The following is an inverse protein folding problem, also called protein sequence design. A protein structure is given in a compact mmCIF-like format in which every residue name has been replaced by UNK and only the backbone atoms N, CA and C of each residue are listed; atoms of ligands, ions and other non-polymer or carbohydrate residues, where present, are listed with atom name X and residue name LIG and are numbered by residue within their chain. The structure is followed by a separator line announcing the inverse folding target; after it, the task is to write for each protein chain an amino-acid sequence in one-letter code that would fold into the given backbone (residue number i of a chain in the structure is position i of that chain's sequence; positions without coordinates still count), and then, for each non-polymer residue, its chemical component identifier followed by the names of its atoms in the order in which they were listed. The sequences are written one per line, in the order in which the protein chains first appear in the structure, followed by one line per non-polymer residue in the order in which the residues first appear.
data_IF_619753108424
#
_entry.id   IF_619753108424
#
_cell.length_a   1.000
_cell.length_b   1.000
_cell.length_c   1.000
_cell.angle_alpha   90.00
_cell.angle_beta   90.00
_cell.angle_gamma   90.00
#
_symmetry.space_group_name_H-M   'P 1'
#
loop_
_entity.id
_entity.type
_entity.pdbx_description
1 polymer ?
#
# COMPACT_ATOMS: atom_id res chain seq x y z
N UNK A 1 -31.49 30.72 46.86
CA UNK A 1 -30.20 31.33 46.38
C UNK A 1 -28.60 30.48 46.61
N UNK A 2 -28.16 30.61 45.37
CA UNK A 2 -26.54 30.27 45.65
C UNK A 2 -25.85 30.06 44.27
N UNK A 3 -26.15 31.36 43.90
CA UNK A 3 -24.77 30.57 42.87
C UNK A 3 -23.59 30.12 43.50
N UNK A 4 -22.51 29.46 42.43
CA UNK A 4 -21.15 29.43 43.01
C UNK A 4 -20.24 29.18 41.82
N UNK A 5 -19.67 30.26 41.28
CA UNK A 5 -18.54 30.73 40.45
C UNK A 5 -17.45 29.64 40.11
N UNK A 6 -17.09 29.58 38.92
CA UNK A 6 -16.39 28.43 38.19
C UNK A 6 -14.70 29.30 38.95
N UNK A 7 -13.52 28.63 38.84
CA UNK A 7 -12.48 29.81 39.22
C UNK A 7 -12.04 29.44 37.44
N UNK A 8 -11.31 30.23 37.08
CA UNK A 8 -10.87 30.34 35.90
C UNK A 8 -9.51 30.34 35.90
N UNK A 9 -9.63 29.50 33.98
CA UNK A 9 -8.12 29.11 33.77
C UNK A 9 -7.07 29.88 33.70
N UNK A 10 -6.07 29.86 34.37
CA UNK A 10 -4.34 30.66 34.23
C UNK A 10 -3.97 30.00 33.03
N UNK A 11 -4.24 31.00 31.85
CA UNK A 11 -3.12 30.66 30.59
C UNK A 11 -1.73 30.75 31.00
N UNK A 12 -0.98 29.61 30.56
CA UNK A 12 0.65 29.32 30.71
C UNK A 12 1.17 29.87 29.26
N UNK A 13 1.77 30.97 29.14
CA UNK A 13 2.45 31.07 27.39
C UNK A 13 3.05 30.28 27.38
N UNK A 14 3.49 29.82 25.80
CA UNK A 14 4.25 28.96 25.15
C UNK A 14 5.46 29.83 25.15
N UNK A 15 6.69 29.38 25.64
CA UNK A 15 7.62 29.75 24.69
C UNK A 15 8.01 29.91 23.66
N UNK A 16 8.58 30.63 23.24
CA UNK A 16 9.12 30.93 21.27
C UNK A 16 9.91 29.72 21.49
N UNK A 17 10.60 29.37 19.95
CA UNK A 17 11.69 28.99 19.83
C UNK A 17 13.03 29.89 19.83
N UNK A 18 14.12 29.51 20.32
CA UNK A 18 14.90 29.99 20.43
C UNK A 18 16.37 29.78 19.59
N UNK A 19 16.38 30.77 18.95
CA UNK A 19 17.05 31.28 17.91
C UNK A 19 18.69 31.12 18.32
N UNK A 20 19.42 30.07 18.64
CA UNK A 20 21.13 30.67 18.94
C UNK A 20 21.86 30.66 17.79
N UNK A 21 22.28 32.66 18.42
CA UNK A 21 23.55 32.55 17.56
C UNK A 21 24.73 32.21 17.67
N UNK A 22 25.37 31.87 16.68
CA UNK A 22 26.78 31.42 16.47
C UNK A 22 27.38 32.37 15.65
N UNK A 23 28.44 33.22 16.33
CA UNK A 23 29.61 34.37 15.74
C UNK A 23 29.65 33.93 14.82
N UNK A 24 30.24 34.28 13.53
CA UNK A 24 30.96 34.58 12.15
C UNK A 24 32.58 34.97 12.50
N UNK A 25 33.50 34.25 12.04
CA UNK A 25 34.26 34.34 11.40
C UNK A 25 35.64 33.33 10.16
N UNK A 26 35.60 33.95 9.66
CA UNK A 26 37.00 32.81 8.83
C UNK A 26 36.94 31.76 8.43
N UNK A 27 37.29 30.90 7.12
CA UNK A 27 37.72 31.15 5.86
C UNK A 27 37.23 29.92 5.07
N UNK A 28 36.63 30.59 3.78
CA UNK A 28 36.92 29.31 3.08
C UNK A 28 37.43 29.45 1.84
N UNK A 29 37.69 27.88 1.51
CA UNK A 29 38.26 27.64 0.43
C UNK A 29 37.57 27.12 -0.66
N UNK A 30 37.73 28.03 -2.14
CA UNK A 30 36.93 28.30 -3.30
C UNK A 30 37.37 26.98 -4.32
N UNK A 31 36.41 26.82 -4.93
CA UNK A 31 36.62 25.66 -5.79
C UNK A 31 37.04 26.58 -7.32
N UNK A 32 38.48 26.68 -7.83
CA UNK A 32 38.57 27.15 -8.36
C UNK A 32 38.25 26.70 -9.60
N UNK A 33 37.48 27.54 -10.96
CA UNK A 33 36.76 27.43 -12.03
C UNK A 33 38.25 27.56 -13.20
N UNK A 34 38.79 26.92 -13.89
CA UNK A 34 39.72 26.69 -14.77
C UNK A 34 38.94 27.10 -15.93
N UNK A 35 39.19 28.71 -16.49
CA UNK A 35 38.94 29.04 -17.86
C UNK A 35 39.65 28.82 -19.04
N UNK A 36 39.69 28.08 -20.18
CA UNK A 36 40.37 27.64 -21.14
C UNK A 36 40.89 29.07 -22.34
N UNK A 37 41.46 29.39 -22.37
CA UNK A 37 41.83 30.11 -23.51
C UNK A 37 42.88 30.15 -24.14
N UNK A 38 42.74 29.03 -25.09
CA UNK A 38 43.20 28.91 -26.12
C UNK A 38 44.83 29.96 -26.60
N UNK A 39 45.83 30.59 -26.28
CA UNK A 39 47.01 31.16 -27.00
C UNK A 39 48.05 30.22 -27.34
N UNK A 40 48.70 30.69 -28.70
CA UNK A 40 49.87 29.65 -29.22
C UNK A 40 51.05 29.78 -28.50
N UNK A 41 51.86 28.96 -28.80
CA UNK A 41 53.73 29.01 -28.95
C UNK A 41 54.73 29.79 -28.02
N UNK A 42 55.29 28.87 -26.98
CA UNK A 42 56.82 28.84 -27.67
C UNK A 42 57.47 27.87 -26.61
N UNK A 43 58.66 27.49 -27.04
CA UNK A 43 59.90 26.44 -26.33
C UNK A 43 60.41 27.28 -25.25
N UNK A 44 60.65 26.04 -24.21
CA UNK A 44 61.42 26.73 -23.27
C UNK A 44 62.11 24.85 -22.89
N UNK A 45 63.06 24.56 -22.96
CA UNK A 45 63.66 23.16 -22.70
C UNK A 45 64.21 23.23 -21.44
N UNK A 46 63.44 21.90 -20.87
CA UNK A 46 64.03 22.21 -19.23
C UNK A 46 64.89 20.54 -19.36
N UNK A 47 65.80 20.56 -19.20
CA UNK A 47 66.29 19.10 -19.16
C UNK A 47 66.13 18.61 -17.63
N UNK A 48 65.38 17.68 -17.38
CA UNK A 48 65.01 17.02 -15.93
C UNK A 48 64.54 15.48 -16.21
N UNK A 49 64.73 14.65 -15.67
CA UNK A 49 65.37 13.43 -15.54
C UNK A 49 63.73 12.86 -14.51
N UNK A 50 62.83 12.31 -15.93
CA UNK A 50 61.39 12.42 -15.36
C UNK A 50 61.24 10.41 -14.44
N UNK A 51 61.20 10.43 -13.93
CA UNK A 51 60.67 9.32 -12.92
C UNK A 51 59.12 8.99 -13.47
N UNK A 52 59.21 7.78 -14.32
CA UNK A 52 58.15 7.53 -14.58
C UNK A 52 57.37 6.73 -13.37
N UNK A 53 56.79 7.91 -12.77
CA UNK A 53 55.25 7.14 -11.86
C UNK A 53 53.92 7.04 -12.51
N UNK A 54 54.21 5.54 -12.86
CA UNK A 54 52.59 4.72 -13.62
C UNK A 54 51.24 5.44 -13.24
N UNK A 55 50.72 5.97 -13.50
CA UNK A 55 48.94 6.25 -13.33
C UNK A 55 48.81 4.98 -12.28
N UNK A 56 48.29 5.16 -11.29
CA UNK A 56 47.36 3.92 -10.22
C UNK A 56 45.84 4.05 -10.96
N UNK A 57 45.63 3.47 -11.94
CA UNK A 57 44.21 2.95 -12.42
C UNK A 57 43.25 2.91 -11.41
N UNK A 58 42.39 3.85 -11.47
CA UNK A 58 41.36 3.94 -10.08
C UNK A 58 40.13 2.59 -10.67
N UNK A 59 40.26 1.93 -9.42
CA UNK A 59 39.57 0.41 -9.50
C UNK A 59 37.79 0.59 -9.82
N UNK A 60 37.44 0.95 -10.50
CA UNK A 60 35.95 1.01 -10.72
C UNK A 60 35.29 -0.25 -9.40
N UNK A 61 34.57 0.07 -8.94
CA UNK A 61 34.13 -1.39 -7.94
C UNK A 61 33.49 -2.21 -8.93
N UNK A 62 34.16 -3.33 -8.78
CA UNK A 62 33.78 -4.74 -9.52
C UNK A 62 32.34 -4.90 -9.29
N UNK A 63 31.34 -5.19 -9.98
CA UNK A 63 30.29 -5.64 -10.02
C UNK A 63 30.50 -7.18 -9.68
N UNK A 64 29.90 -7.88 -8.80
CA UNK A 64 29.97 -9.19 -9.09
C UNK A 64 29.32 -10.19 -10.08
N UNK A 65 30.78 -10.88 -10.85
CA UNK A 65 30.06 -11.07 -12.06
C UNK A 65 29.02 -12.77 -12.07
N UNK A 66 27.98 -12.08 -12.08
CA UNK A 66 27.20 -13.48 -12.37
C UNK A 66 27.18 -13.95 -13.45
N UNK A 67 27.27 -15.57 -14.00
CA UNK A 67 27.49 -16.05 -14.79
C UNK A 67 25.72 -15.56 -15.53
N UNK A 68 26.18 -15.20 -16.90
CA UNK A 68 24.82 -14.68 -17.83
C UNK A 68 23.86 -15.79 -17.99
N UNK A 69 24.34 -17.35 -17.63
CA UNK A 69 23.37 -18.24 -17.83
C UNK A 69 22.58 -18.52 -16.47
N UNK A 70 22.57 -17.73 -15.34
CA UNK A 70 22.10 -17.90 -14.05
C UNK A 70 20.50 -17.30 -14.32
N UNK A 71 19.56 -18.22 -13.57
CA UNK A 71 18.14 -17.67 -13.95
C UNK A 71 17.67 -16.66 -13.06
N UNK A 72 16.86 -15.84 -13.31
CA UNK A 72 16.47 -14.07 -12.92
C UNK A 72 16.07 -15.04 -11.30
N UNK A 73 16.44 -14.40 -10.05
CA UNK A 73 15.75 -14.58 -8.92
C UNK A 73 14.47 -14.64 -8.61
N UNK A 74 13.29 -15.12 -7.97
CA UNK A 74 12.08 -14.82 -7.52
C UNK A 74 11.67 -14.93 -5.96
N UNK A 75 11.08 -14.62 -5.21
CA UNK A 75 10.39 -14.40 -4.38
C UNK A 75 8.84 -16.01 -4.65
N UNK A 76 8.64 -17.01 -3.69
CA UNK A 76 7.40 -17.81 -3.56
C UNK A 76 7.05 -17.13 -2.08
N UNK A 77 5.68 -16.83 -1.91
CA UNK A 77 5.18 -16.93 -0.93
C UNK A 77 4.34 -18.33 -0.55
N UNK A 78 5.01 -18.58 1.03
CA UNK A 78 4.74 -19.53 1.57
C UNK A 78 3.11 -19.21 2.46
N UNK A 79 3.41 -17.98 3.05
CA UNK A 79 1.83 -17.58 3.56
C UNK A 79 1.26 -16.08 2.98
N UNK A 80 0.24 -15.89 3.30
CA UNK A 80 -0.88 -17.05 2.93
C UNK A 80 -1.01 -18.16 2.05
N UNK A 81 -1.34 -19.16 2.09
CA UNK A 81 -1.52 -20.21 1.16
C UNK A 81 -1.96 -19.87 -0.08
N UNK A 82 -1.59 -19.60 -1.55
CA UNK A 82 -1.68 -18.97 -2.88
C UNK A 82 -3.14 -20.00 -3.81
N UNK A 83 -3.61 -20.77 -2.77
CA UNK A 83 -4.69 -21.49 -3.77
C UNK A 83 -6.35 -21.26 -3.62
N UNK A 84 -6.41 -20.01 -2.38
CA UNK A 84 -7.74 -19.61 -2.38
C UNK A 84 -7.17 -18.01 -1.71
N UNK A 85 -8.38 -17.03 -2.02
CA UNK A 85 -8.30 -16.20 -1.51
C UNK A 85 -8.42 -16.02 0.10
N UNK A 86 -7.12 -15.01 0.78
CA UNK A 86 -7.68 -15.05 1.90
C UNK A 86 -8.22 -13.86 2.77
N UNK A 87 -9.15 -14.03 3.87
CA UNK A 87 -9.84 -12.35 4.08
C UNK A 87 -9.47 -12.17 5.42
N UNK A 88 -9.11 -11.09 5.89
CA UNK A 88 -8.70 -10.25 6.86
C UNK A 88 -9.48 -9.52 7.78
N UNK A 89 -9.47 -9.56 9.19
CA UNK A 89 -10.50 -8.86 9.86
C UNK A 89 -9.48 -7.23 10.22
N UNK A 90 -9.86 -6.23 9.28
CA UNK A 90 -9.45 -4.85 10.17
C UNK A 90 -9.41 -4.64 11.57
N UNK A 91 -8.12 -4.40 11.75
CA UNK A 91 -8.02 -3.70 13.26
C UNK A 91 -8.21 -5.26 14.26
N UNK A 92 -8.42 -6.80 14.18
CA UNK A 92 -8.68 -7.25 14.67
C UNK A 92 -7.74 -8.52 14.55
N UNK A 93 -7.06 -8.54 13.73
CA UNK A 93 -6.60 -9.66 13.12
C UNK A 93 -5.11 -8.80 12.63
N UNK A 94 -4.17 -9.72 12.73
CA UNK A 94 -2.37 -9.60 12.24
C UNK A 94 -2.28 -10.74 11.18
N UNK A 95 -2.01 -10.28 9.70
CA UNK A 95 -1.55 -10.66 8.77
C UNK A 95 -0.23 -11.34 8.71
N UNK A 96 0.21 -12.80 8.52
CA UNK A 96 1.53 -12.80 8.56
C UNK A 96 1.34 -13.32 6.82
N UNK A 97 2.86 -12.43 6.26
CA UNK A 97 3.60 -12.78 5.00
C UNK A 97 4.58 -13.60 4.81
N UNK A 98 4.37 -14.91 4.27
CA UNK A 98 5.83 -15.69 4.73
C UNK A 98 6.41 -16.18 3.01
N UNK A 99 7.71 -16.10 2.68
CA UNK A 99 7.95 -16.41 1.15
C UNK A 99 9.43 -17.32 1.54
N UNK A 100 9.65 -17.48 0.57
CA UNK A 100 11.10 -17.95 -0.13
C UNK A 100 11.60 -18.35 -0.96
N UNK A 101 13.01 -17.76 -1.07
CA UNK A 101 13.87 -17.12 -2.26
C UNK A 101 14.26 -18.24 -3.19
N UNK A 102 14.21 -18.30 -4.26
CA UNK A 102 14.93 -18.88 -5.19
C UNK A 102 15.79 -18.63 -6.58
N UNK A 103 16.66 -19.12 -6.76
CA UNK A 103 17.78 -18.79 -8.09
C UNK A 103 18.18 -17.02 -7.40
N UNK A 104 18.09 -16.51 -6.34
CA UNK A 104 19.50 -15.33 -5.98
C UNK A 104 20.60 -15.56 -5.96
N UNK A 105 21.29 -14.81 -6.50
CA UNK A 105 22.71 -14.73 -6.28
C UNK A 105 23.50 -13.87 -5.75
N UNK A 106 22.52 -12.09 -6.01
CA UNK A 106 23.00 -11.27 -5.32
C UNK A 106 21.84 -10.87 -3.67
N UNK A 107 22.50 -11.42 -3.04
CA UNK A 107 21.50 -11.25 -1.81
C UNK A 107 21.13 -9.60 -1.82
N UNK A 108 20.06 -9.16 -1.77
CA UNK A 108 19.42 -8.07 -1.40
C UNK A 108 19.51 -7.23 -0.01
N UNK A 109 19.96 -6.41 -0.03
CA UNK A 109 20.06 -5.18 1.37
C UNK A 109 19.13 -5.24 1.90
N UNK A 110 18.42 -4.68 1.38
CA UNK A 110 16.91 -4.86 1.53
C UNK A 110 15.37 -4.90 0.55
N UNK A 111 14.38 -5.40 1.42
CA UNK A 111 13.07 -5.27 0.80
C UNK A 111 12.14 -4.67 1.21
N UNK A 112 11.82 -3.69 -0.17
CA UNK A 112 10.34 -3.27 0.32
C UNK A 112 8.86 -3.80 -0.11
N UNK A 113 7.93 -3.53 1.13
CA UNK A 113 7.25 -4.39 0.66
C UNK A 113 5.96 -3.73 1.15
N UNK A 114 5.15 -4.02 -0.02
CA UNK A 114 3.38 -2.62 -0.02
C UNK A 114 2.42 -3.22 -0.22
N UNK A 115 1.08 -3.09 0.34
CA UNK A 115 -0.17 -3.79 0.02
C UNK A 115 -0.53 -2.57 -1.10
N UNK A 116 -1.51 -2.68 -2.11
CA UNK A 116 -2.09 -1.91 -2.97
C UNK A 116 -3.30 -2.67 -2.97
N UNK A 117 -4.47 -1.36 -2.81
CA UNK A 117 -5.65 -1.23 -2.84
C UNK A 117 -6.04 -1.32 -4.24
N UNK A 118 -6.82 -2.59 -4.70
CA UNK A 118 -7.36 -2.30 -5.85
C UNK A 118 -8.78 -2.05 -6.32
N UNK A 119 -9.24 -1.41 -5.16
CA UNK A 119 -10.44 -0.21 -5.35
C UNK A 119 -9.75 1.06 -5.52
N UNK A 120 -9.06 1.77 -4.45
CA UNK A 120 -8.41 3.07 -4.40
C UNK A 120 -7.43 3.11 -4.75
N UNK A 121 -6.18 2.05 -5.70
CA UNK A 121 -5.14 2.45 -6.07
C UNK A 121 -4.24 2.79 -4.63
N UNK A 122 -4.41 2.90 -3.81
CA UNK A 122 -3.66 3.59 -2.72
C UNK A 122 -3.04 2.82 -2.01
N UNK A 123 -1.27 3.00 -1.79
CA UNK A 123 -0.06 1.70 -1.18
C UNK A 123 0.17 2.33 0.44
N UNK A 124 -0.21 1.01 0.82
CA UNK A 124 0.16 1.14 1.87
C UNK A 124 1.64 0.17 2.67
N UNK A 125 1.98 0.81 3.12
CA UNK A 125 3.59 -0.07 3.53
C UNK A 125 3.30 -1.14 4.82
N UNK A 126 3.74 -2.78 4.50
CA UNK A 126 3.45 -3.63 5.01
C UNK A 126 4.26 -4.53 5.94
N UNK A 127 4.66 -4.00 7.56
CA UNK A 127 4.74 -5.39 8.53
C UNK A 127 4.80 -4.31 9.98
N UNK A 128 5.22 -5.00 10.66
CA UNK A 128 5.66 -4.74 12.35
C UNK A 128 7.29 -5.12 12.95
N UNK A 129 8.07 -5.67 11.68
CA UNK A 129 8.97 -6.60 12.74
C UNK A 129 10.00 -5.12 13.14
N UNK A 130 11.00 -5.63 14.20
CA UNK A 130 11.76 -4.93 14.45
C UNK A 130 12.77 -4.90 13.32
N UNK A 131 13.55 -3.26 13.10
CA UNK A 131 13.86 -2.42 12.25
C UNK A 131 13.11 -2.53 10.59
N UNK A 132 12.56 -2.38 10.84
CA UNK A 132 11.70 -1.30 10.29
C UNK A 132 11.52 -0.05 10.19
N UNK A 133 11.41 0.58 8.73
CA UNK A 133 11.17 2.46 8.71
C UNK A 133 9.62 2.06 8.61
N UNK A 134 9.37 3.26 8.45
CA UNK A 134 8.31 4.23 7.94
C UNK A 134 7.80 3.39 6.61
N UNK A 135 8.30 3.15 5.68
CA UNK A 135 8.16 2.90 3.93
C UNK A 135 8.13 1.75 3.82
N UNK A 136 7.61 0.96 4.96
CA UNK A 136 7.62 -0.56 4.94
C UNK A 136 9.23 -1.46 4.09
N UNK A 137 10.08 -0.50 4.76
CA UNK A 137 11.69 -1.29 4.20
C UNK A 137 12.36 -2.28 5.38
N UNK A 138 11.97 -3.75 4.71
CA UNK A 138 12.52 -4.96 5.94
C UNK A 138 14.14 -5.46 5.45
N UNK A 139 15.34 -6.03 6.54
CA UNK A 139 16.30 -6.99 5.41
C UNK A 139 16.31 -7.29 4.69
N UNK A 140 16.91 -7.41 4.10
CA UNK A 140 17.18 -8.15 2.71
C UNK A 140 16.87 -9.74 2.84
N UNK A 141 17.51 -10.33 3.89
CA UNK A 141 16.99 -11.37 4.46
C UNK A 141 16.19 -11.77 5.13
N UNK A 142 15.24 -11.43 5.38
CA UNK A 142 14.10 -11.60 5.75
C UNK A 142 13.05 -12.31 5.02
N UNK A 143 12.17 -13.88 5.46
CA UNK A 143 11.74 -14.36 4.91
C UNK A 143 10.17 -14.29 5.79
N UNK A 144 9.51 -13.51 6.31
CA UNK A 144 8.72 -13.47 6.96
C UNK A 144 8.35 -11.49 7.60
N UNK A 145 7.03 -11.43 7.17
CA UNK A 145 6.64 -10.40 7.73
C UNK A 145 5.31 -9.68 8.62
N UNK A 146 5.15 -9.43 9.81
CA UNK A 146 3.76 -9.47 10.13
C UNK A 146 3.06 -7.97 10.29
N UNK A 147 2.19 -7.92 9.29
CA UNK A 147 1.16 -6.51 9.74
C UNK A 147 0.52 -6.54 10.60
N UNK A 148 0.58 -5.43 11.95
CA UNK A 148 -0.59 -4.98 12.57
C UNK A 148 -1.48 -4.45 11.76
N UNK A 149 -2.45 -4.76 11.77
CA UNK A 149 -3.68 -3.91 11.22
C UNK A 149 -3.87 -2.36 12.18
N UNK A 150 -3.94 -3.11 13.64
CA UNK A 150 -4.70 -2.56 14.48
C UNK A 150 -3.63 -1.41 14.62
N UNK A 151 -2.14 -1.53 14.99
CA UNK A 151 -1.17 -0.27 14.78
C UNK A 151 -1.47 0.51 13.95
N UNK A 152 -1.44 -0.42 12.44
CA UNK A 152 -1.28 0.52 11.43
C UNK A 152 -2.19 1.64 11.33
N UNK A 153 -3.34 1.33 11.92
CA UNK A 153 -4.55 2.66 11.59
C UNK A 153 -4.42 3.51 13.14
N UNK A 154 -3.98 3.15 13.97
CA UNK A 154 -3.82 3.72 15.07
C UNK A 154 -2.68 4.96 15.13
N UNK A 155 -1.75 4.56 14.04
CA UNK A 155 0.20 5.71 13.81
C UNK A 155 -0.47 5.99 12.74
N UNK A 156 -1.72 5.97 10.89
CA UNK A 156 -1.58 6.09 9.95
C UNK A 156 -3.09 6.73 9.77
N UNK A 157 -3.44 7.49 10.82
CA UNK A 157 -4.84 8.41 10.46
C UNK A 157 -5.13 9.39 9.27
N UNK A 158 -4.08 9.75 8.40
CA UNK A 158 -4.34 10.36 7.16
C UNK A 158 -4.63 9.62 6.27
N UNK A 159 -4.21 7.99 6.56
CA UNK A 159 -4.58 7.03 5.30
C UNK A 159 -5.21 5.51 5.75
N UNK A 160 -6.25 5.79 6.29
CA UNK A 160 -6.86 4.52 7.10
C UNK A 160 -6.79 3.35 6.21
N UNK A 161 -6.77 2.27 6.80
CA UNK A 161 -7.32 0.86 5.60
C UNK A 161 -8.50 1.28 5.62
N UNK A 162 -8.96 0.50 3.99
CA UNK A 162 -10.84 0.55 3.64
C UNK A 162 -10.66 -1.28 3.31
N UNK A 163 -12.08 -1.30 3.22
CA UNK A 163 -12.49 -2.78 2.96
C UNK A 163 -12.22 -3.11 1.61
N UNK A 164 -12.27 -3.96 1.18
CA UNK A 164 -11.41 -4.29 -0.43
C UNK A 164 -10.33 -5.53 -0.76
N UNK A 165 -9.97 -5.38 -2.03
CA UNK A 165 -9.19 -6.48 -2.25
C UNK A 165 -7.90 -5.38 -2.36
N UNK A 166 -6.88 -6.63 -1.57
CA UNK A 166 -5.40 -5.91 -2.06
C UNK A 166 -4.34 -6.80 -3.18
N UNK A 167 -3.47 -6.05 -3.48
CA UNK A 167 -1.86 -7.20 -4.01
C UNK A 167 -1.11 -6.82 -3.40
N UNK A 168 0.01 -7.79 -2.92
CA UNK A 168 1.02 -7.33 -2.15
C UNK A 168 2.12 -7.56 -3.11
N UNK A 169 3.11 -7.17 -3.02
CA UNK A 169 4.15 -5.95 -4.26
C UNK A 169 5.56 -6.26 -3.30
N UNK A 170 6.30 -6.98 -3.40
CA UNK A 170 7.92 -6.80 -2.97
C UNK A 170 8.98 -6.88 -4.05
N UNK A 171 9.56 -6.19 -3.73
CA UNK A 171 10.62 -5.84 -4.55
C UNK A 171 12.15 -5.48 -3.60
N UNK A 172 13.14 -5.80 -4.11
CA UNK A 172 14.87 -5.52 -3.67
C UNK A 172 14.82 -3.56 -3.56
N UNK A 173 16.07 -3.11 -3.34
CA UNK A 173 16.62 -2.08 -2.89
C UNK A 173 16.70 -1.15 -4.81
N UNK A 174 16.37 -1.93 -5.62
CA UNK A 174 16.49 -1.94 -6.77
C UNK A 174 14.90 -0.77 -7.09
N UNK A 175 14.34 -0.73 -7.04
CA UNK A 175 12.89 -0.65 -6.70
C UNK A 175 12.00 -1.59 -7.27
N UNK A 176 10.82 -1.19 -8.18
CA UNK A 176 9.53 -1.96 -8.17
C UNK A 176 9.52 -2.10 -9.20
N UNK A 177 10.21 -0.98 -10.25
CA UNK A 177 10.44 -1.15 -11.72
C UNK A 177 11.21 -1.57 -12.21
N UNK A 178 12.49 -2.32 -11.16
CA UNK A 178 13.42 -3.39 -11.65
C UNK A 178 13.81 -3.99 -12.69
N UNK A 179 14.72 -3.94 -13.14
CA UNK A 179 14.76 -5.00 -14.86
C UNK A 179 15.03 -6.23 -14.05
N UNK A 180 14.46 -7.02 -14.31
CA UNK A 180 14.96 -8.61 -14.12
C UNK A 180 16.24 -9.08 -14.90
N UNK A 181 17.10 -9.48 -14.13
CA UNK A 181 18.55 -10.31 -14.68
C UNK A 181 19.17 -11.29 -13.90
N UNK A 182 20.24 -11.67 -14.51
CA UNK A 182 20.92 -13.30 -14.28
C UNK A 182 21.39 -13.13 -12.38
N UNK A 183 20.70 -14.00 -11.96
CA UNK A 183 21.05 -14.08 -10.38
C UNK A 183 20.71 -12.88 -9.20
N UNK A 184 19.93 -11.96 -9.45
CA UNK A 184 18.82 -10.77 -9.16
C UNK A 184 17.34 -11.25 -9.50
N UNK A 185 16.97 -10.54 -7.97
CA UNK A 185 15.66 -10.88 -8.05
C UNK A 185 14.77 -9.63 -8.80
N UNK A 186 13.58 -11.10 -9.15
CA UNK A 186 12.41 -10.27 -9.27
C UNK A 186 11.17 -9.47 -8.79
N UNK A 187 10.58 -8.58 -9.07
CA UNK A 187 9.28 -7.96 -8.14
C UNK A 187 8.78 -9.33 -8.27
N UNK A 188 8.15 -9.25 -6.91
CA UNK A 188 6.99 -9.86 -6.71
C UNK A 188 5.58 -9.66 -6.50
N UNK A 189 4.84 -9.95 -7.50
CA UNK A 189 3.20 -9.07 -7.26
C UNK A 189 2.40 -9.86 -7.28
N UNK A 190 1.98 -11.26 -6.86
CA UNK A 190 1.45 -11.99 -6.94
C UNK A 190 0.20 -12.53 -6.26
N UNK A 191 0.27 -12.04 -4.80
CA UNK A 191 -0.77 -12.35 -3.51
C UNK A 191 -1.77 -11.46 -3.61
N UNK A 192 -2.99 -11.89 -3.85
CA UNK A 192 -4.41 -10.98 -3.62
C UNK A 192 -5.10 -11.44 -2.68
N UNK A 193 -5.74 -10.64 -1.77
CA UNK A 193 -6.15 -10.89 -0.38
C UNK A 193 -7.20 -9.62 -0.19
N UNK A 194 -8.42 -10.41 0.75
CA UNK A 194 -9.30 -9.29 1.06
C UNK A 194 -9.23 -8.48 2.63
N UNK A 195 -9.52 -7.83 2.77
CA UNK A 195 -9.57 -7.15 3.99
C UNK A 195 -11.26 -6.77 4.32
N UNK A 196 -11.65 -6.54 5.44
CA UNK A 196 -13.29 -5.82 5.57
C UNK A 196 -12.85 -5.66 7.52
N UNK A 197 -14.01 -4.56 7.36
CA UNK A 197 -14.28 -3.85 8.74
C UNK A 197 -15.27 -5.03 9.40
N UNK A 198 -14.59 -5.12 10.27
CA UNK A 198 -15.63 -6.42 11.14
C UNK A 198 -16.42 -5.46 12.04
N UNK A 199 -18.34 -5.69 12.28
CA UNK A 199 -19.20 -5.62 12.47
C UNK A 199 -19.30 -6.43 14.16
N UNK A 200 -19.74 -5.17 14.97
CA UNK A 200 -20.07 -5.49 16.46
C UNK A 200 -21.09 -6.77 16.43
N UNK A 201 -20.61 -7.38 17.10
CA UNK A 201 -21.99 -8.58 17.53
C UNK A 201 -23.53 -8.11 18.42
N UNK A 202 -24.14 -8.57 17.06
CA UNK A 202 -25.35 -7.71 17.79
C UNK A 202 -26.46 -9.24 18.30
N UNK A 203 -27.08 -9.19 19.74
CA UNK A 203 -27.72 -10.20 20.13
C UNK A 203 -28.95 -10.80 18.91
N UNK A 204 -29.40 -12.07 18.99
CA UNK A 204 -30.50 -12.31 17.79
C UNK A 204 -32.04 -11.41 18.41
N UNK A 205 -32.02 -11.30 19.74
CA UNK A 205 -33.24 -10.72 20.33
C UNK A 205 -33.31 -9.18 19.50
N UNK A 206 -32.19 -8.50 19.25
CA UNK A 206 -32.37 -7.16 18.50
C UNK A 206 -31.95 -7.29 16.95
N UNK A 207 -31.71 -8.30 16.08
CA UNK A 207 -31.20 -8.66 15.00
C UNK A 207 -32.55 -8.54 14.31
N UNK A 208 -32.33 -7.05 13.42
CA UNK A 208 -33.43 -6.73 11.94
C UNK A 208 -32.34 -6.79 11.31
N UNK A 209 -33.18 -8.06 10.59
CA UNK A 209 -32.70 -8.39 8.77
C UNK A 209 -33.37 -7.27 7.82
N UNK A 210 -32.68 -5.84 7.90
CA UNK A 210 -33.55 -4.81 6.67
C UNK A 210 -34.11 -5.17 5.39
N UNK A 211 -33.63 -6.48 5.07
CA UNK A 211 -33.99 -6.88 3.47
C UNK A 211 -34.76 -8.14 4.47
N UNK A 212 -34.89 -8.72 4.61
CA UNK A 212 -35.71 -9.83 5.29
C UNK A 212 -36.84 -9.26 5.66
N UNK A 213 -37.00 -8.22 6.22
CA UNK A 213 -38.37 -7.36 6.07
C UNK A 213 -39.00 -7.26 4.86
N UNK A 214 -38.81 -6.74 3.90
CA UNK A 214 -39.30 -6.14 2.53
C UNK A 214 -39.92 -7.22 1.98
N UNK A 215 -39.79 -8.73 2.33
CA UNK A 215 -40.70 -9.87 2.03
C UNK A 215 -41.49 -10.01 2.87
N UNK A 216 -41.92 -9.51 4.11
CA UNK A 216 -43.03 -9.86 5.24
C UNK A 216 -44.63 -9.52 3.89
N UNK A 217 -44.60 -10.85 3.65
CA UNK A 217 -45.78 -11.72 2.96
C UNK A 217 -46.42 -10.84 2.07
N UNK A 218 -46.78 -11.93 0.56
CA UNK A 218 -47.54 -11.96 -0.46
C UNK A 218 -48.39 -11.09 -0.05
N UNK A 219 -49.18 -10.96 1.16
CA UNK A 219 -50.18 -10.28 1.61
C UNK A 219 -49.92 -9.06 2.28
N UNK A 220 -49.02 -8.23 2.38
CA UNK A 220 -48.93 -6.88 2.38
C UNK A 220 -48.19 -6.08 0.93
N UNK A 221 -48.68 -6.64 0.34
CA UNK A 221 -48.66 -5.33 -0.29
C UNK A 221 -50.26 -4.64 -0.41
N UNK A 222 -49.82 -3.35 0.36
CA UNK A 222 -50.70 -2.19 0.08
C UNK A 222 -50.50 -2.15 -1.48
N UNK A 223 -51.89 -2.03 -1.51
CA UNK A 223 -52.46 -1.60 -2.95
C UNK A 223 -51.13 -0.93 -4.25
N UNK A 224 -50.47 -1.94 -4.24
CA UNK A 224 -49.63 -0.91 -5.86
C UNK A 224 -50.54 -0.81 -6.52
N UNK A 225 -51.26 0.43 -7.15
CA UNK A 225 -52.44 0.56 -8.06
C UNK A 225 -52.65 -0.20 -8.97
N UNK A 226 -51.43 -0.40 -9.77
CA UNK A 226 -51.27 -1.34 -10.83
C UNK A 226 -51.89 -3.00 -10.75
N UNK A 227 -52.23 -3.67 -9.61
CA UNK A 227 -52.27 -4.79 -9.25
C UNK A 227 -53.79 -4.79 -8.93
N UNK A 228 -54.41 -3.92 -8.46
CA UNK A 228 -55.83 -3.28 -8.35
C UNK A 228 -56.45 -3.14 -10.31
N UNK A 229 -55.61 -2.39 -10.53
CA UNK A 229 -55.82 -2.21 -12.47
C UNK A 229 -55.85 -3.52 -12.88
N UNK A 230 -54.87 -4.49 -12.75
CA UNK A 230 -55.08 -5.95 -13.38
C UNK A 230 -56.17 -6.67 -12.98
N UNK A 231 -56.52 -6.80 -11.70
CA UNK A 231 -57.77 -7.62 -11.00
C UNK A 231 -58.81 -7.08 -11.66
N UNK A 232 -59.06 -5.34 -11.84
CA UNK A 232 -60.52 -4.75 -12.25
C UNK A 232 -60.32 -5.77 -14.16
N UNK A 233 -59.08 -5.76 -14.54
CA UNK A 233 -59.43 -5.68 -16.26
C UNK A 233 -59.48 -7.52 -16.09
N UNK A 234 -59.26 -8.48 -15.34
CA UNK A 234 -59.47 -9.60 -15.69
C UNK A 234 -60.88 -9.67 -15.25
N UNK A 235 -61.40 -9.08 -14.56
CA UNK A 235 -62.76 -9.55 -14.09
C UNK A 235 -63.65 -9.00 -15.28
N UNK A 236 -63.39 -7.88 -15.70
CA UNK A 236 -64.06 -7.87 -17.07
C UNK A 236 -64.00 -8.21 -18.32
N UNK A 237 -62.93 -8.53 -18.56
CA UNK A 237 -62.81 -10.03 -19.49
C UNK A 237 -63.56 -11.08 -19.57
N UNK A 238 -63.31 -11.43 -18.01
CA UNK A 238 -64.46 -12.36 -17.33
C UNK A 238 -66.02 -12.56 -17.77
N UNK A 239 -66.42 -11.12 -17.42
CA UNK A 239 -67.68 -10.95 -17.75
C UNK A 239 -68.35 -10.68 -19.10
N UNK A 240 -67.46 -9.83 -20.05
CA UNK A 240 -67.54 -10.14 -21.41
C UNK A 240 -67.32 -11.35 -21.81
N UNK A 241 -66.33 -12.15 -21.60
CA UNK A 241 -66.49 -13.65 -22.33
C UNK A 241 -67.61 -14.36 -21.89
N UNK A 242 -68.21 -14.12 -20.50
CA UNK A 242 -69.58 -14.91 -20.14
C UNK A 242 -70.97 -14.53 -20.93
N UNK A 243 -70.47 -13.28 -20.98
CA UNK A 243 -71.99 -12.53 -21.98
C UNK A 243 -72.12 -13.65 -23.55
N UNK A 244 -70.48 -13.20 -23.97
CA UNK A 244 -70.58 -13.90 -25.47
C UNK A 244 -70.71 -15.45 -25.70
N UNK A 245 -70.56 -16.20 -24.26
CA UNK A 245 -70.66 -17.94 -24.09
C UNK A 245 -72.40 -17.80 -24.09
N UNK A 246 -73.30 -16.63 -23.48
CA UNK A 246 -74.55 -16.64 -23.09
C UNK A 246 -75.25 -16.02 -24.19
N UNK A 247 -74.81 -15.84 -25.38
CA UNK A 247 -75.69 -15.10 -26.31
C UNK A 247 -75.86 -15.98 -27.68
N UNK A 248 -74.86 -17.35 -27.54
CA UNK A 248 -74.91 -18.32 -28.66
C UNK A 248 -75.92 -19.31 -28.56
N UNK A 249 -76.93 -19.36 -27.22
CA UNK A 249 -78.22 -20.37 -27.21
C UNK A 249 -79.09 -19.30 -27.20
#
# INVERSE_FOLDING_TARGET
MSQSSSPGQTIVPIPAPTSTNIPANNTPNTPDTINITNTTANSISLNGTISSNLLTSATSPSSPAFPITAQVGFLTLTQPPQHSTSYYKIGLQNITFGWNFSYILQQPQHLTIKAICDDTHNTYPVGSISGMNEAGVIPGTATEVIWDLKKYQEENQELPLGPGNYRLTIWDERGESAIPGPGLMRQFAGLKFGMYTPRDYVPLDNWTCAQCSQNDSVLTMVAHPALVGFLVSVLVILLSGFQLLRSID
#
